data_IF_660553821938
#
_entry.id   IF_660553821938
#
_cell.length_a   1.000
_cell.length_b   1.000
_cell.length_c   1.000
_cell.angle_alpha   90.00
_cell.angle_beta   90.00
_cell.angle_gamma   90.00
#
_symmetry.space_group_name_H-M   'P 1'
#
loop_
_entity.id
_entity.type
_entity.pdbx_description
1 polymer ?
#
# COMPACT_ATOMS: atom_id res chain seq x y z
N UNK A 1 3.33 -4.87 -3.79
CA UNK A 1 3.10 -5.16 -5.36
C UNK A 1 2.08 -4.87 -5.72
N UNK A 2 2.38 -3.72 -6.72
CA UNK A 2 1.50 -2.86 -7.69
C UNK A 2 0.66 -4.20 -8.62
N UNK A 3 1.74 -4.53 -9.80
CA UNK A 3 1.70 -5.35 -10.65
C UNK A 3 0.37 -6.41 -10.53
N UNK A 4 0.86 -6.87 -9.17
CA UNK A 4 -0.62 -7.83 -8.71
C UNK A 4 -1.92 -7.53 -8.10
N UNK A 5 -1.53 -6.25 -7.42
CA UNK A 5 -2.58 -5.41 -7.04
C UNK A 5 -3.73 -4.82 -8.18
N UNK A 6 -2.86 -4.43 -9.14
CA UNK A 6 -3.82 -4.10 -10.22
C UNK A 6 -4.79 -4.94 -10.85
N UNK A 7 -4.08 -6.26 -10.57
CA UNK A 7 -4.70 -7.37 -11.88
C UNK A 7 -5.73 -7.98 -10.59
N UNK A 8 -5.69 -7.90 -9.70
CA UNK A 8 -6.38 -8.55 -8.58
C UNK A 8 -8.06 -7.36 -8.41
N UNK A 9 -7.74 -5.95 -9.04
CA UNK A 9 -8.63 -5.26 -9.01
C UNK A 9 -9.26 -5.04 -10.60
N UNK A 10 -8.73 -5.62 -11.39
CA UNK A 10 -9.05 -5.74 -12.62
C UNK A 10 -10.07 -7.02 -13.03
N UNK A 11 -9.72 -8.18 -12.02
CA UNK A 11 -10.60 -9.35 -12.02
C UNK A 11 -11.96 -9.44 -11.26
N UNK A 12 -11.91 -8.64 -10.12
CA UNK A 12 -12.65 -8.73 -9.46
C UNK A 12 -13.33 -6.93 -9.15
N UNK A 13 -12.94 -6.29 -10.11
CA UNK A 13 -14.00 -5.37 -10.57
C UNK A 13 -13.92 -4.37 -9.43
N UNK A 14 -13.12 -3.66 -8.29
CA UNK A 14 -12.92 -3.73 -6.94
C UNK A 14 -12.80 -2.03 -7.50
N UNK A 15 -13.80 -1.79 -6.69
CA UNK A 15 -14.48 -0.01 -7.00
C UNK A 15 -14.08 0.90 -5.76
N UNK A 16 -12.90 -0.16 -4.73
CA UNK A 16 -12.14 0.81 -3.76
C UNK A 16 -11.75 -0.24 -2.65
N UNK A 17 -9.93 -0.02 -2.39
CA UNK A 17 -9.49 -0.80 -1.22
C UNK A 17 -9.61 -0.39 -0.16
N UNK A 18 -9.25 -1.45 1.17
CA UNK A 18 -9.25 -1.34 2.03
C UNK A 18 -7.73 -1.57 2.38
N UNK A 19 -6.65 -0.56 3.18
CA UNK A 19 -5.32 -0.86 3.38
C UNK A 19 -5.50 -1.36 4.74
N UNK A 20 -4.43 -2.53 4.94
CA UNK A 20 -4.57 -3.02 6.22
C UNK A 20 -3.37 -2.89 6.76
N UNK A 21 -2.93 -2.75 8.07
CA UNK A 21 -2.07 -2.93 8.71
C UNK A 21 -1.16 -1.94 7.78
N UNK A 22 -1.25 -0.38 8.32
CA UNK A 22 -0.16 0.09 7.83
C UNK A 22 0.52 0.67 9.28
N UNK A 23 0.46 0.66 10.20
CA UNK A 23 1.05 0.81 11.32
C UNK A 23 2.60 -0.41 11.33
N UNK A 24 2.52 -1.40 10.87
CA UNK A 24 3.57 -2.07 10.42
C UNK A 24 4.35 -1.29 9.78
N UNK A 25 4.81 -0.04 9.14
CA UNK A 25 5.53 0.18 8.59
C UNK A 25 6.12 1.64 9.15
N UNK A 26 5.60 1.74 10.16
CA UNK A 26 5.99 2.82 11.22
C UNK A 26 7.93 2.47 11.70
N UNK A 27 8.20 3.53 11.89
CA UNK A 27 10.07 3.40 11.89
C UNK A 27 10.95 2.81 10.53
N UNK A 28 10.17 2.36 9.70
CA UNK A 28 11.08 2.28 7.97
C UNK A 28 11.34 3.90 7.86
N UNK A 29 12.99 3.92 7.78
CA UNK A 29 12.96 5.29 6.71
C UNK A 29 13.19 5.58 5.61
N UNK A 30 12.58 4.08 4.69
CA UNK A 30 12.42 4.15 3.30
C UNK A 30 11.66 2.97 2.81
N UNK A 31 10.38 3.15 2.24
CA UNK A 31 9.58 2.22 2.04
C UNK A 31 9.55 2.01 0.51
N UNK A 32 9.81 0.58 0.18
CA UNK A 32 10.34 0.23 -1.51
C UNK A 32 8.86 -0.35 -1.65
N UNK A 33 8.14 -0.26 -2.91
CA UNK A 33 7.00 -0.09 -3.33
C UNK A 33 7.20 -0.59 -4.83
N UNK A 34 6.87 -2.21 -5.28
CA UNK A 34 7.76 -2.93 -6.36
C UNK A 34 6.31 -2.15 -7.45
N UNK A 35 6.54 -1.53 -8.37
CA UNK A 35 5.60 -0.52 -9.25
C UNK A 35 5.19 -1.53 -10.82
N UNK A 36 6.17 -2.10 -10.91
CA UNK A 36 6.52 -3.29 -12.31
C UNK A 36 7.41 -4.61 -11.89
N UNK A 37 6.82 -5.01 -13.06
CA UNK A 37 8.26 -6.31 -13.54
C UNK A 37 8.87 -5.82 -14.37
N UNK A 38 10.35 -6.09 -14.13
CA UNK A 38 11.08 -6.38 -16.00
C UNK A 38 11.05 -7.84 -16.08
N UNK A 39 10.22 -8.46 -17.22
CA UNK A 39 10.31 -10.06 -17.85
C UNK A 39 11.42 -10.53 -19.07
N UNK A 40 12.38 -10.58 -19.05
CA UNK A 40 13.45 -11.06 -20.28
C UNK A 40 13.32 -9.52 -21.03
N UNK A 41 13.25 -8.43 -20.34
CA UNK A 41 13.25 -7.22 -21.03
C UNK A 41 12.03 -6.77 -21.29
N UNK A 42 11.44 -6.85 -20.34
CA UNK A 42 9.87 -6.46 -21.13
C UNK A 42 9.01 -5.73 -19.51
N UNK A 43 8.92 -4.74 -19.46
CA UNK A 43 7.81 -4.34 -18.68
C UNK A 43 6.66 -4.65 -18.35
N UNK A 44 6.54 -5.57 -17.26
CA UNK A 44 5.03 -5.71 -16.89
C UNK A 44 4.43 -4.68 -15.90
N UNK A 45 3.17 -4.07 -16.11
CA UNK A 45 2.57 -3.54 -15.77
C UNK A 45 1.78 -4.18 -14.94
N UNK A 46 0.86 -5.19 -15.38
CA UNK A 46 -0.70 -5.69 -15.07
C UNK A 46 0.03 -7.14 -14.83
N UNK A 47 0.41 -8.03 -13.61
CA UNK A 47 0.98 -9.33 -13.73
C UNK A 47 -0.04 -10.21 -13.29
N UNK A 48 -0.76 -11.23 -14.15
CA UNK A 48 -1.17 -12.58 -13.99
C UNK A 48 -0.55 -13.26 -13.57
N UNK A 49 -1.45 -14.20 -12.54
CA UNK A 49 -0.57 -15.21 -11.42
C UNK A 49 -0.09 -16.33 -12.18
N UNK A 50 0.35 -16.26 -13.43
CA UNK A 50 1.61 -17.32 -14.17
C UNK A 50 2.78 -17.30 -13.58
N UNK A 51 2.78 -18.75 -12.28
CA UNK A 51 4.15 -19.29 -11.92
C UNK A 51 5.65 -18.66 -13.03
N UNK A 52 5.48 -19.14 -14.25
CA UNK A 52 6.85 -18.98 -14.77
C UNK A 52 7.24 -18.06 -15.46
N UNK A 53 6.03 -16.92 -15.42
CA UNK A 53 6.73 -15.42 -15.45
C UNK A 53 7.09 -15.19 -14.17
N UNK A 54 6.44 -15.13 -13.05
CA UNK A 54 6.85 -14.81 -12.00
C UNK A 54 7.94 -15.29 -11.93
N UNK A 55 8.86 -16.42 -11.58
CA UNK A 55 9.55 -17.09 -11.77
C UNK A 55 10.86 -16.18 -12.43
N UNK A 56 10.71 -15.58 -13.25
CA UNK A 56 11.65 -14.99 -14.26
C UNK A 56 11.41 -13.36 -14.06
N UNK A 57 10.60 -12.67 -13.14
CA UNK A 57 10.31 -11.44 -12.95
C UNK A 57 11.16 -10.82 -11.92
N UNK A 58 11.66 -9.85 -12.42
CA UNK A 58 12.77 -8.82 -11.40
C UNK A 58 11.81 -7.81 -10.82
N UNK A 59 11.81 -7.52 -9.77
CA UNK A 59 10.78 -6.29 -9.72
C UNK A 59 11.73 -4.59 -9.81
N UNK A 60 11.05 -4.09 -9.80
CA UNK A 60 11.59 -2.49 -9.99
C UNK A 60 10.49 -1.82 -8.92
N UNK A 61 11.37 -1.60 -8.35
CA UNK A 61 11.06 -0.72 -6.78
C UNK A 61 10.92 0.85 -7.26
N UNK A 62 10.41 1.87 -6.61
CA UNK A 62 10.03 3.05 -6.13
C UNK A 62 10.29 2.88 -4.38
N UNK A 63 10.83 4.30 -4.11
CA UNK A 63 10.87 4.43 -2.56
C UNK A 63 10.34 5.51 -2.59
N UNK A 64 9.34 5.67 -1.36
CA UNK A 64 9.02 6.31 -0.49
C UNK A 64 10.05 6.93 1.07
N UNK A 65 9.58 7.87 1.31
CA UNK A 65 10.00 8.30 2.39
C UNK A 65 9.49 7.74 3.75
N UNK A 66 9.49 7.08 4.60
CA UNK A 66 8.44 6.18 5.60
C UNK A 66 8.49 7.43 7.01
N UNK A 67 8.06 6.85 8.19
CA UNK A 67 7.50 7.94 9.43
C UNK A 67 7.89 7.54 10.29
N UNK A 68 8.14 8.02 11.75
CA UNK A 68 8.60 7.96 12.59
C UNK A 68 8.12 6.49 13.74
N UNK A 69 8.66 5.63 14.23
CA UNK A 69 7.77 4.60 14.91
C UNK A 69 6.86 5.26 15.65
N UNK A 70 5.36 4.83 15.98
CA UNK A 70 4.26 5.24 16.10
C UNK A 70 4.10 3.90 17.63
N UNK A 71 4.00 4.55 18.92
CA UNK A 71 3.78 3.41 20.00
C UNK A 71 1.92 3.23 19.73
N UNK A 72 1.64 2.41 20.01
CA UNK A 72 -0.22 1.56 19.96
C UNK A 72 -1.07 3.13 20.44
N UNK A 73 -0.74 4.28 21.53
CA UNK A 73 -1.52 5.04 21.82
C UNK A 73 -1.58 6.13 21.50
N UNK A 74 -0.39 6.18 20.07
CA UNK A 74 -0.64 7.46 18.83
C UNK A 74 -0.95 6.81 18.35
N UNK A 75 -1.09 5.63 17.32
CA UNK A 75 -2.34 5.13 16.75
C UNK A 75 -3.63 5.28 17.10
N UNK A 76 -4.09 5.15 18.51
CA UNK A 76 -5.10 4.83 18.23
C UNK A 76 -5.87 6.62 18.48
N UNK A 77 -4.86 7.36 19.33
CA UNK A 77 -5.49 9.00 19.10
C UNK A 77 -5.84 9.39 17.46
N UNK A 78 -4.98 8.98 16.76
CA UNK A 78 -4.84 8.98 15.22
C UNK A 78 -6.35 8.50 14.64
N UNK A 79 -7.17 7.51 14.83
CA UNK A 79 -8.28 6.32 14.73
C UNK A 79 -8.92 7.78 15.59
N UNK A 80 -9.41 8.28 16.26
CA UNK A 80 -9.67 9.33 17.23
C UNK A 80 -10.20 10.53 16.22
N UNK A 81 -8.97 10.84 15.56
CA UNK A 81 -8.47 12.31 14.78
C UNK A 81 -8.88 12.03 13.60
N UNK A 82 -8.98 10.94 12.82
CA UNK A 82 -9.28 10.79 11.44
C UNK A 82 -7.75 10.83 10.41
N UNK A 83 -8.23 11.27 8.98
CA UNK A 83 -7.37 10.75 8.16
C UNK A 83 -5.98 12.09 8.40
N UNK A 84 -6.52 13.18 8.24
CA UNK A 84 -5.42 14.40 8.77
C UNK A 84 -4.68 14.00 9.63
N UNK A 85 -4.90 13.36 11.01
CA UNK A 85 -4.12 13.12 11.95
C UNK A 85 -2.63 11.68 11.72
N UNK A 86 -2.88 11.22 10.47
CA UNK A 86 -2.01 10.51 9.96
C UNK A 86 -0.46 11.46 9.54
N UNK A 87 0.44 10.74 9.80
CA UNK A 87 1.97 11.16 9.68
C UNK A 87 1.82 11.79 7.74
N UNK A 88 2.25 12.67 7.65
CA UNK A 88 2.38 13.03 6.12
C UNK A 88 2.46 12.23 5.25
N UNK A 89 3.77 11.71 5.26
CA UNK A 89 4.48 10.54 4.75
C UNK A 89 3.70 8.82 4.58
N UNK A 90 2.49 8.72 5.80
CA UNK A 90 1.94 7.72 5.86
C UNK A 90 0.66 8.17 4.82
N UNK A 91 -0.05 8.86 4.85
CA UNK A 91 -1.09 10.01 3.81
C UNK A 91 -0.26 9.47 2.19
N UNK A 92 1.12 10.19 2.29
CA UNK A 92 1.94 10.47 0.76
C UNK A 92 1.53 8.46 0.21
N UNK A 93 1.98 7.76 1.14
CA UNK A 93 2.12 6.36 1.12
C UNK A 93 0.69 5.63 0.47
N UNK A 94 -0.16 6.10 0.88
CA UNK A 94 -1.40 5.85 0.71
C UNK A 94 -1.87 6.25 -0.85
N UNK A 95 -1.80 7.66 -0.51
CA UNK A 95 -2.47 8.43 -2.18
C UNK A 95 -1.05 7.83 -3.20
N UNK A 96 -0.06 7.59 -3.01
CA UNK A 96 0.84 7.07 -3.87
C UNK A 96 0.17 5.72 -4.43
N UNK A 97 -0.29 4.64 -3.47
CA UNK A 97 -0.87 3.22 -4.23
C UNK A 97 -2.20 3.81 -4.74
N UNK A 98 -2.96 4.61 -4.30
CA UNK A 98 -4.32 5.08 -5.47
C UNK A 98 -3.86 5.46 -6.72
N UNK A 99 -3.30 6.37 -6.61
CA UNK A 99 -2.89 6.89 -8.15
C UNK A 99 -1.85 5.34 -8.79
N UNK A 100 -1.11 4.62 -8.25
CA UNK A 100 -0.86 3.90 -8.61
C UNK A 100 -1.88 2.62 -9.35
N UNK A 101 -2.48 2.25 -8.67
CA UNK A 101 -3.54 1.47 -9.03
C UNK A 101 -4.68 1.65 -9.39
N UNK A 102 -5.05 3.14 -9.32
CA UNK A 102 -6.59 4.07 -9.80
C UNK A 102 -7.42 3.20 -9.38
N UNK A 103 -7.41 3.46 -7.87
CA UNK A 103 -8.35 2.92 -7.31
C UNK A 103 -8.76 3.68 -6.20
N UNK A 104 -9.18 4.42 -5.17
CA UNK A 104 -9.68 4.67 -3.76
C UNK A 104 -8.79 3.69 -2.91
N UNK A 105 -8.30 4.49 -1.85
CA UNK A 105 -8.58 3.69 -0.49
C UNK A 105 -9.14 4.39 0.37
N UNK A 106 -10.44 3.79 1.01
CA UNK A 106 -11.43 4.59 1.79
C UNK A 106 -11.21 4.03 3.34
N UNK A 107 -10.61 3.28 3.60
CA UNK A 107 -10.32 2.38 5.05
C UNK A 107 -8.47 1.90 4.68
N UNK A 108 -8.31 2.68 5.76
CA UNK A 108 -6.93 2.18 6.17
C UNK A 108 -7.02 2.16 8.00
N UNK A 109 -6.49 0.82 8.27
CA UNK A 109 -6.34 -0.35 9.33
C UNK A 109 -4.72 0.35 9.63
N UNK A 110 -5.15 0.44 11.31
CA UNK A 110 -3.49 0.83 11.70
C UNK A 110 -3.58 0.34 13.50
N UNK A 111 -3.66 -0.96 12.82
CA UNK A 111 -3.34 -1.85 14.70
C UNK A 111 -4.41 -3.03 14.37
N UNK A 112 -4.37 -4.34 14.89
CA UNK A 112 -5.20 -5.61 15.24
C UNK A 112 -6.12 -5.61 15.93
N UNK A 113 -6.15 -4.08 16.90
CA UNK A 113 -7.13 -4.42 18.01
C UNK A 113 -9.00 -4.17 16.70
N UNK A 114 -9.97 -4.13 17.59
CA UNK A 114 -11.20 -3.90 16.93
C UNK A 114 -10.95 -2.39 16.86
N UNK A 115 -11.39 -1.94 15.69
CA UNK A 115 -11.92 0.31 15.84
C UNK A 115 -10.52 0.46 15.59
N UNK A 116 -9.76 0.03 15.17
CA UNK A 116 -8.30 1.02 14.43
C UNK A 116 -7.97 0.67 13.45
N UNK A 117 -8.91 1.85 12.55
CA UNK A 117 -9.64 2.12 11.57
C UNK A 117 -9.80 3.74 11.21
N UNK A 118 -8.86 4.25 10.04
CA UNK A 118 -9.18 5.66 9.79
C UNK A 118 -10.23 5.53 7.84
N UNK A 119 -10.99 6.11 8.08
CA UNK A 119 -11.84 6.56 7.18
C UNK A 119 -11.35 7.52 6.26
N UNK A 120 -11.34 7.43 5.19
CA UNK A 120 -10.80 8.48 4.26
C UNK A 120 -11.68 9.19 3.44
#
# INVERSE_FOLDING_TARGET
DIPLLRYSIMINSIDWVALTKLDVLSGLRKIPICVEYDVDGKTIRIASPNVKMLEKATPIYSYLDGWPDLGREEWRKITLRGWDALPENARTYVETIENLVGKPIKLVSVGAAARMEVVK
#
